data_IF_652361036003
#
_entry.id   IF_652361036003
#
_cell.length_a   1.000
_cell.length_b   1.000
_cell.length_c   1.000
_cell.angle_alpha   90.00
_cell.angle_beta   90.00
_cell.angle_gamma   90.00
#
_symmetry.space_group_name_H-M   'P 1'
#
loop_
_entity.id
_entity.type
_entity.pdbx_description
1 polymer ?
#
# COMPACT_ATOMS: atom_id res chain seq x y z
N UNK A 1 4.42 0.24 1.56
CA UNK A 1 5.90 -0.47 2.47
C UNK A 1 6.50 0.64 2.43
N UNK A 2 7.08 1.63 1.59
CA UNK A 2 7.79 2.99 1.72
C UNK A 2 7.56 4.02 2.72
N UNK A 3 6.11 4.00 2.49
CA UNK A 3 5.34 5.51 3.38
C UNK A 3 5.34 4.69 5.06
N UNK A 4 4.88 3.46 5.14
CA UNK A 4 4.73 3.05 6.63
C UNK A 4 5.98 2.94 8.12
N UNK A 5 6.86 3.02 7.36
CA UNK A 5 7.88 3.19 8.37
C UNK A 5 8.48 4.77 8.01
N UNK A 6 8.68 5.55 7.29
CA UNK A 6 8.54 7.08 6.90
C UNK A 6 7.84 7.67 7.29
N UNK A 7 6.82 8.07 7.15
CA UNK A 7 5.29 8.89 7.39
C UNK A 7 5.24 9.66 8.34
N UNK A 8 6.08 9.32 9.46
CA UNK A 8 6.48 10.08 10.76
C UNK A 8 7.40 11.06 10.38
N UNK A 9 8.39 11.03 9.82
CA UNK A 9 9.26 11.82 9.47
C UNK A 9 8.66 12.86 8.61
N UNK A 10 7.62 11.91 7.39
CA UNK A 10 7.22 12.94 6.20
C UNK A 10 6.22 13.88 7.22
N UNK A 11 5.48 13.27 7.89
CA UNK A 11 4.63 14.23 8.41
C UNK A 11 4.94 15.68 9.57
N UNK A 12 6.28 15.38 10.13
CA UNK A 12 6.93 16.11 10.53
C UNK A 12 7.63 17.57 10.42
N UNK A 13 7.83 16.88 8.82
CA UNK A 13 8.47 17.49 7.69
C UNK A 13 7.70 18.94 7.12
N UNK A 14 6.16 18.46 6.81
CA UNK A 14 5.69 19.38 6.80
C UNK A 14 4.85 20.12 7.50
N UNK A 15 5.48 19.84 9.01
CA UNK A 15 5.06 20.93 10.27
C UNK A 15 3.48 20.33 10.79
N UNK A 16 3.19 19.02 10.75
CA UNK A 16 2.20 18.35 11.63
C UNK A 16 2.66 18.01 13.08
N UNK A 17 2.00 18.68 13.84
CA UNK A 17 2.52 17.77 14.99
C UNK A 17 2.22 16.90 16.13
N UNK A 18 2.54 16.03 16.45
CA UNK A 18 2.78 14.48 17.01
C UNK A 18 1.00 14.44 17.84
N UNK A 19 0.26 15.46 17.67
CA UNK A 19 -0.99 15.00 17.77
C UNK A 19 -1.86 15.11 17.03
N UNK A 20 -1.72 16.29 15.60
CA UNK A 20 -2.19 15.91 14.89
C UNK A 20 -2.20 14.68 14.26
N UNK A 21 -1.04 14.19 13.93
CA UNK A 21 -0.66 12.24 13.62
C UNK A 21 -1.27 11.45 14.04
N UNK A 22 -1.40 11.96 15.20
CA UNK A 22 -2.12 10.79 16.51
C UNK A 22 -3.40 10.92 15.94
N UNK A 23 -4.46 11.88 15.90
CA UNK A 23 -5.69 11.78 15.64
C UNK A 23 -6.00 11.50 14.66
N UNK A 24 -5.01 12.06 13.52
CA UNK A 24 -5.73 11.65 11.93
C UNK A 24 -4.74 9.99 11.17
N UNK A 25 -4.00 9.93 12.06
CA UNK A 25 -3.33 8.79 11.08
C UNK A 25 -3.43 7.63 12.35
N UNK A 26 -3.72 7.79 13.36
CA UNK A 26 -3.74 6.57 14.39
C UNK A 26 -5.70 6.57 14.86
N UNK A 27 -6.10 7.60 15.27
CA UNK A 27 -7.49 7.64 15.51
C UNK A 27 -8.48 7.14 14.65
N UNK A 28 -8.46 8.40 13.53
CA UNK A 28 -9.09 7.47 11.73
C UNK A 28 -8.98 6.41 11.36
N UNK A 29 -7.25 6.19 11.11
CA UNK A 29 -6.96 5.10 10.31
C UNK A 29 -7.17 3.63 10.96
N UNK A 30 -7.34 3.79 12.76
CA UNK A 30 -8.04 2.51 12.65
C UNK A 30 -9.28 2.13 12.83
N UNK A 31 -10.70 2.67 12.82
CA UNK A 31 -11.65 2.96 12.46
C UNK A 31 -11.77 2.40 10.43
N UNK A 32 -10.88 3.30 9.55
CA UNK A 32 -10.96 3.02 8.51
C UNK A 32 -10.60 1.56 8.04
N UNK A 33 -9.43 1.44 8.47
CA UNK A 33 -8.36 0.13 8.18
C UNK A 33 -9.65 -1.16 8.29
N UNK A 34 -10.08 -0.96 9.70
CA UNK A 34 -11.01 -2.30 9.95
C UNK A 34 -12.61 -2.30 9.07
N UNK A 35 -13.44 -1.25 8.41
CA UNK A 35 -14.23 -0.78 7.65
C UNK A 35 -13.52 -1.49 6.23
N UNK A 36 -12.15 -0.90 5.91
CA UNK A 36 -11.89 -0.98 4.46
C UNK A 36 -11.58 -2.05 4.51
N UNK A 37 -11.31 -3.11 5.29
CA UNK A 37 -10.82 -4.26 5.15
C UNK A 37 -11.68 -5.44 5.17
N UNK A 38 -13.26 -5.03 5.37
CA UNK A 38 -14.00 -5.63 5.34
C UNK A 38 -15.05 -5.86 4.13
N UNK A 39 -14.86 -4.42 3.48
CA UNK A 39 -15.26 -3.77 2.12
C UNK A 39 -14.39 -4.49 1.43
N UNK A 40 -12.80 -4.59 1.61
CA UNK A 40 -12.24 -4.65 0.50
C UNK A 40 -12.24 -6.26 0.13
N UNK A 41 -12.24 -7.10 1.80
CA UNK A 41 -13.14 -8.98 1.35
C UNK A 41 -14.22 -9.07 0.55
N UNK A 42 -14.89 -8.06 0.45
CA UNK A 42 -16.19 -8.73 -0.03
C UNK A 42 -15.84 -8.41 -1.40
N UNK A 43 -15.68 -7.13 -1.78
CA UNK A 43 -14.72 -6.30 -2.75
C UNK A 43 -14.46 -7.37 -4.00
N UNK A 44 -12.93 -7.99 -3.17
CA UNK A 44 -12.28 -9.07 -3.61
C UNK A 44 -12.95 -10.60 -4.47
N UNK A 45 -13.97 -10.72 -3.54
CA UNK A 45 -14.99 -11.87 -3.88
C UNK A 45 -15.69 -11.35 -4.83
N UNK A 46 -16.55 -10.48 -5.04
CA UNK A 46 -17.43 -10.14 -6.01
C UNK A 46 -16.16 -9.80 -7.47
N UNK A 47 -15.57 -8.90 -7.22
CA UNK A 47 -15.00 -8.52 -8.66
C UNK A 47 -13.89 -9.47 -9.43
N UNK A 48 -13.23 -10.22 -8.30
CA UNK A 48 -12.16 -11.00 -8.95
C UNK A 48 -10.54 -11.12 -8.07
N UNK A 49 -10.43 -11.74 -7.62
CA UNK A 49 -8.85 -11.76 -7.62
C UNK A 49 -8.18 -10.75 -8.12
N UNK A 50 -7.83 -10.94 -9.71
CA UNK A 50 -7.17 -10.35 -10.65
C UNK A 50 -7.32 -8.80 -10.71
N UNK A 51 -8.32 -8.37 -10.34
CA UNK A 51 -9.06 -7.21 -10.62
C UNK A 51 -8.87 -6.22 -9.47
N UNK A 52 -9.04 -7.65 -8.61
CA UNK A 52 -8.79 -6.70 -7.14
C UNK A 52 -7.37 -6.47 -6.61
N UNK A 53 -5.91 -7.01 -7.20
CA UNK A 53 -4.84 -6.69 -7.12
C UNK A 53 -4.66 -5.52 -7.99
N UNK A 54 -5.18 -5.28 -9.47
CA UNK A 54 -4.61 -4.40 -10.51
C UNK A 54 -5.40 -3.01 -9.87
N UNK A 55 -6.58 -2.84 -9.00
CA UNK A 55 -7.59 -1.86 -8.39
C UNK A 55 -6.95 -1.22 -7.71
N UNK A 56 -6.15 -2.15 -6.20
CA UNK A 56 -5.61 -2.26 -5.50
C UNK A 56 -4.13 -1.47 -5.18
N UNK A 57 -3.21 -1.78 -6.63
CA UNK A 57 -2.23 -1.12 -7.21
C UNK A 57 -2.37 0.01 -7.69
N UNK A 58 -3.48 0.38 -8.27
CA UNK A 58 -3.87 2.11 -9.10
C UNK A 58 -3.84 2.56 -7.75
N UNK A 59 -4.93 2.37 -6.64
CA UNK A 59 -5.03 3.43 -5.37
C UNK A 59 -4.04 3.56 -4.74
N UNK A 60 -3.33 2.66 -4.85
CA UNK A 60 -1.75 2.52 -4.22
C UNK A 60 -0.89 3.79 -4.85
N UNK A 61 -0.98 3.58 -6.15
CA UNK A 61 -0.44 4.88 -7.02
C UNK A 61 -0.88 6.11 -6.60
N UNK A 62 -2.32 6.41 -6.73
CA UNK A 62 -3.01 7.87 -6.62
C UNK A 62 -2.90 8.19 -4.99
N UNK A 63 -2.47 7.48 -4.09
CA UNK A 63 -2.10 8.13 -2.50
C UNK A 63 -0.89 8.13 -2.42
N UNK A 64 -0.07 7.97 -3.21
CA UNK A 64 1.16 8.34 -3.65
C UNK A 64 1.50 9.96 -4.18
N UNK A 65 0.49 9.79 -5.43
CA UNK A 65 0.79 11.40 -6.11
C UNK A 65 0.03 12.34 -4.86
N UNK A 66 -0.92 11.52 -4.08
CA UNK A 66 -1.20 12.44 -3.15
C UNK A 66 -0.56 13.00 -2.27
N UNK A 67 0.35 12.17 -1.75
CA UNK A 67 1.19 12.36 -0.49
C UNK A 67 2.42 13.54 -1.57
N UNK A 68 2.82 13.43 -2.26
CA UNK A 68 3.35 14.14 -3.65
C UNK A 68 2.81 15.49 -3.74
N UNK A 69 1.31 15.77 -3.80
CA UNK A 69 0.58 17.00 -4.03
C UNK A 69 0.75 17.34 -2.24
N UNK A 70 0.47 16.57 -1.12
CA UNK A 70 0.83 17.19 0.30
C UNK A 70 2.16 18.23 0.35
N UNK A 71 3.00 17.44 0.08
CA UNK A 71 4.39 18.14 -0.04
C UNK A 71 4.73 18.99 -0.33
N UNK A 72 4.27 19.45 -1.41
CA UNK A 72 3.96 20.42 -2.41
C UNK A 72 3.21 22.04 -1.66
N UNK A 73 2.47 21.63 -1.65
CA UNK A 73 1.15 22.32 -0.66
C UNK A 73 1.37 22.74 0.96
N UNK A 74 2.18 22.06 1.52
CA UNK A 74 2.34 22.46 2.66
C UNK A 74 1.17 21.80 3.56
N UNK A 75 1.37 22.57 4.71
CA UNK A 75 0.35 22.05 5.74
C UNK A 75 -0.99 22.49 5.29
N UNK A 76 -1.75 21.07 4.92
CA UNK A 76 -3.03 21.10 4.52
C UNK A 76 -3.85 20.49 5.28
N UNK A 77 -4.76 20.35 6.10
CA UNK A 77 -5.54 18.85 7.09
C UNK A 77 -5.86 18.74 6.24
N UNK A 78 -6.94 18.85 4.94
CA UNK A 78 -7.91 18.78 4.40
C UNK A 78 -6.84 17.55 3.05
N UNK A 79 -6.15 17.83 2.75
CA UNK A 79 -5.24 17.11 1.93
C UNK A 79 -4.86 16.05 2.51
N UNK A 80 -4.27 16.30 3.59
CA UNK A 80 -3.84 15.44 4.72
C UNK A 80 -4.83 14.47 5.03
N UNK A 81 -6.16 14.20 5.58
CA UNK A 81 -7.02 13.88 6.16
C UNK A 81 -7.11 12.92 4.87
N UNK A 82 -7.58 13.33 3.75
CA UNK A 82 -8.05 12.72 2.31
C UNK A 82 -6.57 11.60 1.98
N UNK A 83 -5.39 11.93 1.94
CA UNK A 83 -4.59 11.07 1.31
C UNK A 83 -4.37 9.74 2.80
N UNK A 84 -4.56 10.32 3.88
CA UNK A 84 -4.78 8.86 4.65
C UNK A 84 -5.31 8.35 4.91
N UNK A 85 -6.89 8.61 4.68
CA UNK A 85 -7.94 7.42 4.74
C UNK A 85 -7.87 6.74 3.34
N UNK A 86 -7.56 7.46 1.99
CA UNK A 86 -7.09 6.52 1.26
C UNK A 86 -6.02 5.56 0.74
N UNK A 87 -5.27 6.37 1.61
CA UNK A 87 -3.87 5.09 2.13
C UNK A 87 -4.25 4.12 3.15
N UNK A 88 -5.05 4.11 3.67
CA UNK A 88 -5.71 3.29 4.90
C UNK A 88 -6.65 2.42 3.72
N UNK A 89 -7.32 2.93 3.19
CA UNK A 89 -8.41 2.18 1.59
C UNK A 89 -7.61 1.19 0.76
N UNK A 90 -6.39 1.61 0.53
CA UNK A 90 -5.69 1.15 -0.42
C UNK A 90 -4.75 0.33 -0.13
N UNK A 91 -4.28 0.71 1.62
CA UNK A 91 -3.37 -0.52 2.15
C UNK A 91 -4.48 -1.64 2.60
N UNK A 92 -5.35 -1.51 3.06
CA UNK A 92 -6.64 -2.98 3.51
C UNK A 92 -6.91 -3.53 2.12
N UNK A 93 -6.94 -2.96 1.20
CA UNK A 93 -7.78 -3.56 -0.08
C UNK A 93 -6.28 -4.42 -0.25
N UNK A 94 -5.61 -3.87 -0.49
CA UNK A 94 -4.10 -4.38 -1.00
C UNK A 94 -3.57 -5.80 -0.19
N UNK A 95 -3.75 -5.68 0.99
CA UNK A 95 -3.25 -6.78 1.90
C UNK A 95 -4.69 -7.73 1.64
N UNK A 96 -5.51 -7.56 2.02
CA UNK A 96 -6.81 -8.40 1.98
C UNK A 96 -6.88 -9.13 0.03
N UNK A 97 -6.66 -8.56 -0.86
CA UNK A 97 -6.22 -9.53 -2.32
C UNK A 97 -4.86 -9.81 -2.34
N UNK A 98 -3.58 -9.73 -1.62
CA UNK A 98 -2.81 -10.59 -1.33
C UNK A 98 -2.81 -11.45 -0.56
N UNK A 99 -3.18 -11.28 0.43
CA UNK A 99 -3.71 -12.91 1.37
C UNK A 99 -4.74 -13.65 0.80
N UNK A 100 -5.87 -13.23 -0.12
CA UNK A 100 -6.63 -14.36 -1.24
C UNK A 100 -5.72 -14.87 -2.36
N UNK A 101 -4.69 -14.13 -2.39
CA UNK A 101 -3.79 -14.28 -3.88
C UNK A 101 -3.00 -15.81 -2.98
N UNK A 102 -2.32 -14.99 -1.90
CA UNK A 102 -1.23 -16.59 -1.59
C UNK A 102 -2.66 -17.97 -1.39
N UNK A 103 -3.76 -17.84 -0.59
CA UNK A 103 -4.29 -18.56 -0.29
C UNK A 103 -4.92 -19.52 -1.97
N UNK A 104 -5.04 -18.86 -2.70
CA UNK A 104 -5.22 -19.32 -3.89
C UNK A 104 -3.99 -20.29 -4.74
N UNK A 105 -3.24 -19.86 -4.13
CA UNK A 105 -1.54 -20.69 -4.86
C UNK A 105 -1.12 -21.56 -4.11
N UNK A 106 -2.03 -22.14 -2.60
CA UNK A 106 -1.27 -22.90 -1.54
C UNK A 106 -2.19 -23.69 -1.93
N UNK A 107 -1.27 -25.37 -2.25
CA UNK A 107 -2.30 -26.74 -2.08
C UNK A 107 -2.47 -27.21 -0.58
N UNK A 108 -3.94 -27.40 -1.13
CA UNK A 108 -4.70 -28.32 0.42
C UNK A 108 -3.80 -29.29 1.12
N UNK A 109 -2.86 -29.87 1.26
CA UNK A 109 -1.85 -30.59 1.21
C UNK A 109 -1.35 -30.35 2.26
N UNK A 110 -0.01 -29.12 1.76
CA UNK A 110 0.19 -28.39 2.27
C UNK A 110 0.16 -27.10 3.06
N UNK A 111 -0.73 -26.68 3.49
CA UNK A 111 -1.21 -25.40 3.32
C UNK A 111 -0.75 -24.47 4.24
N UNK A 112 -0.49 -24.57 5.47
CA UNK A 112 0.51 -24.11 6.09
C UNK A 112 1.88 -23.83 6.35
N UNK A 113 2.56 -25.02 5.71
CA UNK A 113 3.76 -24.27 5.13
C UNK A 113 3.99 -23.65 4.08
N UNK A 114 3.36 -23.47 3.16
CA UNK A 114 3.60 -23.26 1.67
C UNK A 114 3.21 -21.48 2.06
N UNK A 115 1.73 -21.24 2.68
CA UNK A 115 1.36 -19.74 3.24
C UNK A 115 2.17 -18.97 3.72
N UNK A 116 3.27 -20.19 5.05
CA UNK A 116 4.25 -19.30 5.72
C UNK A 116 5.42 -18.50 4.89
N UNK A 117 5.79 -19.79 4.15
CA UNK A 117 6.66 -19.47 3.31
C UNK A 117 6.34 -18.33 2.16
N UNK A 118 5.11 -18.66 1.06
CA UNK A 118 4.72 -17.56 1.22
C UNK A 118 4.82 -16.25 1.34
N UNK A 119 4.05 -15.99 2.22
CA UNK A 119 4.02 -14.91 3.73
C UNK A 119 5.26 -13.85 3.38
N UNK A 120 6.33 -15.06 4.00
CA UNK A 120 7.43 -14.57 4.09
C UNK A 120 8.28 -14.27 3.30
N UNK A 121 8.34 -14.58 2.31
CA UNK A 121 8.99 -13.87 0.82
C UNK A 121 8.23 -12.73 0.78
N UNK A 122 6.96 -12.64 0.41
CA UNK A 122 6.47 -11.30 0.36
C UNK A 122 6.65 -10.40 1.52
N UNK A 123 6.73 -10.65 2.67
CA UNK A 123 7.42 -9.77 3.58
C UNK A 123 8.89 -9.24 3.35
N UNK A 124 9.53 -10.45 3.11
CA UNK A 124 10.94 -10.02 3.14
C UNK A 124 11.11 -9.28 2.12
N UNK A 125 10.47 -9.49 0.92
CA UNK A 125 10.41 -8.33 -0.48
C UNK A 125 10.26 -6.87 -0.25
N UNK A 126 9.02 -6.96 0.76
CA UNK A 126 8.55 -5.38 1.39
C UNK A 126 9.07 -4.77 2.47
N UNK A 127 10.01 -5.94 3.17
CA UNK A 127 10.68 -4.78 4.01
C UNK A 127 12.14 -4.44 3.43
N UNK A 128 12.85 -5.58 2.68
CA UNK A 128 14.45 -5.10 2.07
C UNK A 128 13.43 -3.74 0.91
N UNK A 129 12.59 -3.57 0.46
CA UNK A 129 12.48 -2.01 0.31
C UNK A 129 12.42 -1.40 0.70
N UNK A 130 11.52 -1.63 2.05
CA UNK A 130 10.70 -0.39 2.79
C UNK A 130 12.46 -0.44 3.44
N UNK A 131 13.57 -1.14 3.64
CA UNK A 131 14.77 -0.35 4.28
C UNK A 131 15.86 0.18 3.34
N UNK A 132 15.59 0.45 2.21
CA UNK A 132 16.09 1.67 0.88
C UNK A 132 15.26 2.92 1.44
N UNK A 133 14.13 2.89 1.89
CA UNK A 133 13.28 4.28 1.67
C UNK A 133 14.26 5.24 2.35
N UNK A 134 14.69 5.13 3.25
CA UNK A 134 15.81 5.86 4.03
C UNK A 134 16.85 6.74 3.19
N UNK A 135 17.49 5.90 2.44
CA UNK A 135 18.72 6.21 1.51
C UNK A 135 18.20 7.14 0.00
N UNK A 136 17.20 6.57 0.02
CA UNK A 136 16.37 7.25 -1.37
C UNK A 136 15.95 8.69 -1.06
N UNK A 137 15.33 8.95 0.07
CA UNK A 137 14.95 10.00 0.35
C UNK A 137 16.34 11.14 0.90
N UNK A 138 17.27 10.89 1.29
CA UNK A 138 18.62 11.27 1.13
C UNK A 138 19.31 11.57 0.56
N UNK A 139 19.28 10.87 -0.90
CA UNK A 139 19.87 10.82 -2.50
C UNK A 139 19.22 12.43 -2.79
N UNK A 140 17.84 12.10 -2.55
CA UNK A 140 16.69 12.98 -3.23
C UNK A 140 16.72 14.48 -2.65
N UNK A 141 17.99 14.94 -1.48
CA UNK A 141 18.28 15.73 -0.86
C UNK A 141 16.79 16.19 0.23
N UNK A 142 15.88 15.35 0.57
CA UNK A 142 14.47 15.38 0.89
C UNK A 142 13.69 15.60 0.61
N UNK A 143 13.82 15.70 -0.48
CA UNK A 143 12.22 15.70 -1.84
C UNK A 143 11.54 15.04 -1.67
N UNK A 144 10.32 14.73 -0.94
CA UNK A 144 9.46 14.06 -0.60
C UNK A 144 8.66 13.88 -2.06
N UNK A 145 8.17 15.06 -2.45
CA UNK A 145 7.45 15.20 -3.81
C UNK A 145 8.03 13.97 -4.52
N UNK A 146 9.34 14.34 -4.87
CA UNK A 146 10.41 13.51 -5.81
C UNK A 146 9.89 11.77 -5.50
N UNK A 147 10.43 11.73 -4.81
CA UNK A 147 10.31 9.96 -3.69
C UNK A 147 8.66 9.74 -3.98
N UNK A 148 7.68 10.32 -3.47
CA UNK A 148 6.31 9.64 -3.86
C UNK A 148 6.16 9.23 -5.49
N UNK A 149 6.61 10.70 -6.36
CA UNK A 149 6.75 9.81 -7.54
C UNK A 149 7.28 8.88 -8.32
N UNK A 150 8.45 8.45 -7.55
CA UNK A 150 9.40 7.57 -8.11
C UNK A 150 8.50 6.45 -7.74
N UNK A 151 7.79 6.46 -5.82
CA UNK A 151 7.27 5.29 -5.51
C UNK A 151 5.97 4.85 -6.50
N UNK A 152 5.06 5.74 -6.76
CA UNK A 152 4.47 5.90 -8.09
C UNK A 152 4.69 5.01 -9.08
N UNK A 153 5.68 5.29 -10.04
CA UNK A 153 6.52 4.43 -10.68
C UNK A 153 6.77 3.64 -10.54
N UNK A 154 6.90 3.07 -9.55
CA UNK A 154 7.73 1.49 -9.15
C UNK A 154 6.48 0.87 -8.70
N UNK A 155 5.26 1.13 -8.73
CA UNK A 155 3.78 0.35 -9.05
C UNK A 155 3.95 0.09 -10.66
N UNK A 156 4.42 0.50 -11.54
CA UNK A 156 3.92 0.29 -13.27
C UNK A 156 3.78 -1.31 -13.02
N UNK A 157 5.76 -1.62 -12.89
CA UNK A 157 6.09 -3.00 -13.20
C UNK A 157 5.16 -3.81 -12.87
N UNK A 158 4.73 -3.88 -11.32
CA UNK A 158 3.88 -4.73 -10.58
C UNK A 158 2.62 -4.56 -11.23
N UNK A 159 2.08 -3.75 -11.73
CA UNK A 159 0.75 -3.80 -12.60
C UNK A 159 0.67 -4.82 -14.08
N UNK A 160 1.78 -4.18 -14.73
CA UNK A 160 2.06 -4.89 -15.94
C UNK A 160 2.15 -6.18 -15.97
N UNK A 161 3.01 -6.91 -14.38
CA UNK A 161 3.42 -8.46 -14.18
C UNK A 161 2.13 -8.79 -14.28
N UNK A 162 1.29 -8.53 -13.66
CA UNK A 162 -0.07 -9.13 -12.71
C UNK A 162 -1.00 -8.68 -14.15
N UNK A 163 -1.07 -8.10 -15.62
CA UNK A 163 -1.67 -7.82 -16.70
C UNK A 163 -1.10 -8.91 -17.35
N UNK A 164 -0.05 -9.28 -17.53
CA UNK A 164 0.39 -10.37 -18.17
C UNK A 164 0.24 -12.12 -17.51
N UNK A 165 0.36 -11.65 -16.20
CA UNK A 165 -0.09 -12.91 -15.58
C UNK A 165 -1.63 -13.51 -15.39
N UNK A 166 -2.73 -12.59 -15.62
CA UNK A 166 -4.02 -12.36 -15.42
C UNK A 166 -4.40 -13.84 -16.16
N UNK A 167 -3.88 -14.32 -17.34
CA UNK A 167 -4.75 -16.03 -17.74
C UNK A 167 -4.19 -17.09 -16.96
N UNK A 168 -2.80 -16.72 -16.19
CA UNK A 168 -2.35 -18.11 -15.89
C UNK A 168 -3.31 -18.16 -14.41
N UNK A 169 -3.04 -17.02 -13.56
CA UNK A 169 -4.00 -16.53 -12.30
C UNK A 169 -5.75 -17.02 -12.63
N UNK A 170 -6.00 -16.88 -13.42
CA UNK A 170 -7.72 -17.03 -14.02
C UNK A 170 -7.58 -18.40 -13.96
N UNK A 171 -6.87 -19.08 -14.78
CA UNK A 171 -6.84 -21.10 -14.68
C UNK A 171 -6.38 -21.29 -13.48
N UNK A 172 -6.33 -20.79 -12.30
CA UNK A 172 -6.47 -21.18 -10.77
C UNK A 172 -7.04 -21.20 -9.99
N UNK A 173 -8.29 -20.36 -10.38
CA UNK A 173 -9.99 -20.00 -9.85
C UNK A 173 -11.06 -20.91 -10.56
#
# INVERSE_FOLDING_TARGET
AFLGRMSLIFYKEIGFTKSDIGIFSKGLGWITTVLFTLIGGILTVKIGLVRSIFIAGIFMAVTNLLFSLLFWTGKNYLIFSVAVILDDLAAAFATVAFVAFISVLVNRQYTATQYALLASIGTLGRTTLASSSGSLVDYLNGDWGLFFIITCVMVVPSLILIFFLKGKIKALN
#
